data_IF_944774108618
#
_entry.id   IF_944774108618
#
_cell.length_a   1.000
_cell.length_b   1.000
_cell.length_c   1.000
_cell.angle_alpha   90.00
_cell.angle_beta   90.00
_cell.angle_gamma   90.00
#
_symmetry.space_group_name_H-M   'P 1'
#
loop_
_entity.id
_entity.type
_entity.pdbx_description
1 polymer ?
#
# COMPACT_ATOMS: atom_id res chain seq x y z
N UNK A 1 19.28 -10.01 10.72
CA UNK A 1 17.66 -10.43 10.26
C UNK A 1 17.11 -8.86 9.94
N UNK A 2 16.85 -9.03 8.52
CA UNK A 2 15.61 -7.50 8.27
C UNK A 2 14.55 -7.82 8.71
N UNK A 3 13.52 -6.70 9.19
CA UNK A 3 12.19 -6.41 10.18
C UNK A 3 11.85 -5.57 9.01
N UNK A 4 10.62 -5.79 8.88
CA UNK A 4 9.76 -4.73 8.19
C UNK A 4 8.74 -4.18 9.00
N UNK A 5 8.61 -2.79 9.48
CA UNK A 5 7.37 -2.54 10.40
C UNK A 5 6.15 -1.68 9.52
N UNK A 6 4.99 -2.21 9.30
CA UNK A 6 4.16 -2.32 8.36
C UNK A 6 2.75 -1.29 9.25
N UNK A 7 2.78 -0.08 8.89
CA UNK A 7 1.55 0.64 9.76
C UNK A 7 -0.28 -0.27 9.52
N UNK A 8 -0.93 -0.30 10.56
CA UNK A 8 -2.04 -0.97 10.95
C UNK A 8 -3.26 -0.65 10.48
N UNK A 9 -2.75 1.02 9.79
CA UNK A 9 -4.85 1.93 9.66
C UNK A 9 -4.60 1.66 8.29
N UNK A 10 -6.01 1.24 8.35
CA UNK A 10 -6.76 0.82 6.66
C UNK A 10 -6.26 1.43 5.26
N UNK A 11 -6.26 2.47 5.85
CA UNK A 11 -5.54 3.29 4.34
C UNK A 11 -4.39 3.25 3.93
N UNK A 12 -3.77 2.45 4.23
CA UNK A 12 -2.37 2.15 4.54
C UNK A 12 -1.64 0.82 4.11
N UNK A 13 -2.93 -0.26 4.38
CA UNK A 13 -2.45 -1.77 4.68
C UNK A 13 -2.21 -1.94 2.81
N UNK A 14 -2.82 -1.18 1.66
CA UNK A 14 -2.35 -2.03 0.53
C UNK A 14 -1.07 -1.90 0.11
N UNK A 15 -0.05 -1.23 1.22
CA UNK A 15 1.40 -0.91 0.76
C UNK A 15 2.44 -2.11 1.63
N UNK A 16 1.14 -3.25 2.40
CA UNK A 16 1.42 -4.30 2.78
C UNK A 16 1.95 -5.63 1.66
N UNK A 17 1.09 -5.44 0.51
CA UNK A 17 1.05 -6.33 -0.70
C UNK A 17 2.65 -5.87 -1.27
N UNK A 18 3.40 -5.13 -0.95
CA UNK A 18 4.72 -4.98 -1.59
C UNK A 18 6.05 -5.61 -1.13
N UNK A 19 5.45 -5.89 0.38
CA UNK A 19 6.48 -7.10 0.49
C UNK A 19 6.38 -8.47 1.00
N UNK A 20 4.90 -8.68 0.28
CA UNK A 20 4.52 -10.06 0.25
C UNK A 20 5.66 -10.93 -0.46
N UNK A 21 6.16 -10.90 -1.61
CA UNK A 21 7.06 -11.48 -2.18
C UNK A 21 8.20 -11.63 -1.20
N UNK A 22 8.98 -10.67 -0.69
CA UNK A 22 10.51 -10.79 -0.30
C UNK A 22 10.46 -11.07 1.27
N UNK A 23 9.14 -11.08 2.33
CA UNK A 23 9.30 -11.77 3.55
C UNK A 23 9.54 -13.30 3.69
N UNK A 24 10.17 -13.50 4.60
CA UNK A 24 10.28 -15.54 4.98
C UNK A 24 8.50 -15.72 5.69
N UNK A 25 8.12 -15.01 6.98
CA UNK A 25 7.64 -15.02 7.29
C UNK A 25 7.14 -13.74 8.35
N UNK A 26 5.66 -13.92 8.52
CA UNK A 26 5.62 -12.67 9.76
C UNK A 26 4.84 -12.63 10.77
N UNK A 27 4.95 -11.84 11.83
CA UNK A 27 4.11 -11.74 12.96
C UNK A 27 3.12 -10.74 12.84
N UNK A 28 1.65 -10.99 13.13
CA UNK A 28 0.80 -9.85 13.18
C UNK A 28 0.13 -9.98 14.47
N UNK A 29 0.32 -8.62 14.58
CA UNK A 29 0.12 -8.14 16.06
C UNK A 29 -1.81 -7.73 16.33
N UNK A 30 -2.39 -8.19 17.17
CA UNK A 30 -3.78 -7.83 17.61
C UNK A 30 -3.68 -6.90 18.56
N UNK A 31 -4.31 -5.95 19.24
CA UNK A 31 -4.43 -5.36 19.89
C UNK A 31 -5.71 -6.09 20.73
N UNK A 32 -5.33 -6.81 22.23
CA UNK A 32 -6.01 -7.96 22.71
C UNK A 32 -7.47 -7.01 23.69
N UNK A 33 -7.13 -6.00 23.88
CA UNK A 33 -8.09 -5.26 25.04
C UNK A 33 -9.32 -4.47 24.20
N UNK A 34 -8.76 -4.40 22.30
CA UNK A 34 -9.76 -3.75 21.65
C UNK A 34 -10.75 -4.67 20.93
N UNK A 35 -11.56 -5.34 21.63
CA UNK A 35 -12.58 -6.54 21.34
C UNK A 35 -13.40 -6.15 20.12
N UNK A 36 -13.93 -5.10 19.97
CA UNK A 36 -14.30 -4.43 18.81
C UNK A 36 -13.73 -4.34 17.34
N UNK A 37 -12.30 -4.13 17.22
CA UNK A 37 -12.01 -4.62 16.04
C UNK A 37 -11.70 -6.12 15.53
N UNK A 38 -11.96 -6.76 16.68
CA UNK A 38 -11.53 -8.46 16.11
C UNK A 38 -12.51 -8.69 14.98
N UNK A 39 -13.14 -8.83 14.51
CA UNK A 39 -13.90 -8.78 13.21
C UNK A 39 -13.15 -8.10 12.03
N UNK A 40 -12.70 -7.16 12.26
CA UNK A 40 -12.02 -6.54 11.25
C UNK A 40 -10.25 -6.92 11.13
N UNK A 41 -9.86 -7.43 12.04
CA UNK A 41 -8.63 -8.16 12.28
C UNK A 41 -8.68 -9.39 11.67
N UNK A 42 -9.38 -9.75 12.26
CA UNK A 42 -10.00 -11.50 11.49
C UNK A 42 -10.09 -10.89 10.13
N UNK A 43 -10.62 -10.10 9.40
CA UNK A 43 -10.73 -10.18 8.11
C UNK A 43 -10.04 -9.85 7.46
N UNK A 44 -9.18 -8.74 7.60
CA UNK A 44 -7.30 -8.50 7.33
C UNK A 44 -6.74 -9.30 7.48
N UNK A 45 -6.51 -10.26 8.77
CA UNK A 45 -5.61 -11.52 8.76
C UNK A 45 -6.09 -12.75 7.76
N UNK A 46 -7.17 -12.70 7.50
CA UNK A 46 -7.76 -13.42 6.85
C UNK A 46 -7.53 -13.48 4.89
N UNK A 47 -7.72 -12.40 4.76
CA UNK A 47 -7.54 -11.16 3.20
C UNK A 47 -5.65 -11.75 3.13
N UNK A 48 -4.83 -11.07 3.74
CA UNK A 48 -3.47 -11.20 3.59
C UNK A 48 -2.94 -12.39 3.67
N UNK A 49 -3.58 -13.59 4.39
CA UNK A 49 -3.18 -15.28 4.35
C UNK A 49 -3.28 -15.54 2.56
N UNK A 50 -5.09 -15.11 2.19
CA UNK A 50 -5.17 -15.75 0.96
C UNK A 50 -4.46 -15.10 -0.24
N UNK A 51 -3.32 -14.33 -0.17
CA UNK A 51 -2.73 -13.55 -0.98
C UNK A 51 -1.68 -15.21 -1.38
N UNK A 52 -1.40 -14.67 -2.44
CA UNK A 52 -0.68 -15.80 -3.52
C UNK A 52 0.86 -15.88 -2.91
N UNK A 53 1.10 -14.86 -2.62
CA UNK A 53 2.96 -14.50 -2.29
C UNK A 53 3.00 -14.41 -0.98
N UNK A 54 1.79 -14.92 0.34
CA UNK A 54 1.92 -15.29 1.41
C UNK A 54 1.60 -16.67 1.55
N UNK A 55 1.12 -17.58 0.37
CA UNK A 55 1.16 -18.78 0.43
C UNK A 55 2.53 -19.51 1.27
N UNK A 56 2.05 -20.50 1.99
CA UNK A 56 3.50 -21.67 3.09
C UNK A 56 4.20 -20.48 3.34
N UNK A 57 3.99 -19.44 4.07
CA UNK A 57 5.00 -18.48 4.79
C UNK A 57 4.36 -18.55 6.05
N UNK A 58 5.19 -19.14 7.10
CA UNK A 58 5.08 -19.06 8.36
C UNK A 58 4.44 -17.75 8.99
N UNK A 59 4.10 -17.77 9.77
CA UNK A 59 3.23 -16.41 10.64
C UNK A 59 2.63 -16.93 12.29
N UNK A 60 2.76 -16.25 12.72
CA UNK A 60 2.45 -15.79 14.28
C UNK A 60 1.56 -14.69 14.56
N UNK A 61 0.84 -14.98 15.68
CA UNK A 61 -0.18 -14.11 16.03
C UNK A 61 0.54 -13.70 17.22
N UNK A 62 0.26 -12.21 17.60
CA UNK A 62 0.39 -11.76 18.55
C UNK A 62 -0.68 -11.19 19.72
N UNK A 63 -0.94 -11.47 20.76
CA UNK A 63 -2.38 -10.99 21.49
C UNK A 63 -1.34 -9.55 22.51
N UNK A 64 -1.15 -8.42 21.75
CA UNK A 64 -0.85 -7.47 22.51
C UNK A 64 -1.35 -7.08 23.64
N UNK A 65 -0.91 -6.18 24.61
CA UNK A 65 -2.02 -5.06 25.70
C UNK A 65 -2.63 -6.18 26.55
N UNK A 66 -1.96 -7.14 26.62
CA UNK A 66 -2.30 -8.11 27.91
C UNK A 66 -2.38 -7.51 29.64
N UNK A 67 -1.77 -6.10 29.58
CA UNK A 67 -1.73 -5.20 30.77
C UNK A 67 -2.97 -4.90 31.24
N UNK A 68 -4.18 -4.55 29.94
CA UNK A 68 -5.30 -3.77 30.13
C UNK A 68 -6.22 -4.90 30.82
N UNK A 69 -7.48 -4.51 31.35
CA UNK A 69 -8.20 -4.78 31.75
C UNK A 69 -9.01 -5.13 30.66
N UNK A 70 -9.86 -5.95 30.58
CA UNK A 70 -10.73 -6.84 29.55
C UNK A 70 -9.61 -6.89 28.32
N UNK A 71 -8.34 -7.36 28.71
CA UNK A 71 -7.45 -8.33 27.54
C UNK A 71 -8.01 -9.45 27.32
N UNK A 72 -8.13 -10.27 25.93
CA UNK A 72 -8.20 -11.83 25.61
C UNK A 72 -7.40 -11.67 25.33
N UNK A 73 -6.91 -13.11 26.14
CA UNK A 73 -6.39 -14.60 26.27
C UNK A 73 -6.02 -15.03 24.91
N UNK A 74 -4.66 -15.46 24.43
CA UNK A 74 -4.20 -15.63 23.13
C UNK A 74 -4.88 -17.10 23.09
N UNK A 75 -5.09 -18.14 24.58
CA UNK A 75 -6.11 -19.33 23.96
C UNK A 75 -7.68 -18.86 23.47
N UNK A 76 -8.10 -17.62 23.95
CA UNK A 76 -9.40 -17.40 23.57
C UNK A 76 -9.33 -16.79 22.45
N UNK A 77 -8.19 -16.32 21.89
CA UNK A 77 -8.42 -15.44 20.79
C UNK A 77 -8.06 -16.06 19.49
N UNK A 78 -7.78 -17.17 19.50
CA UNK A 78 -7.50 -18.48 18.35
C UNK A 78 -9.02 -18.70 17.99
N UNK A 79 -10.10 -18.70 18.96
CA UNK A 79 -11.42 -18.83 18.24
C UNK A 79 -12.13 -17.86 17.77
N UNK A 80 -11.94 -16.74 18.25
CA UNK A 80 -12.30 -15.34 17.79
C UNK A 80 -11.77 -14.86 16.87
N UNK A 81 -10.51 -15.20 16.28
CA UNK A 81 -9.77 -15.02 14.92
C UNK A 81 -10.31 -15.99 13.89
N UNK A 82 -10.99 -17.41 14.58
CA UNK A 82 -11.20 -18.32 13.57
C UNK A 82 -9.70 -18.86 12.86
N UNK A 83 -8.59 -19.32 13.31
CA UNK A 83 -7.50 -19.49 13.20
C UNK A 83 -7.17 -20.76 13.16
N UNK A 84 -6.85 -21.84 11.81
CA UNK A 84 -6.68 -23.14 12.47
C UNK A 84 -5.43 -23.38 13.58
N UNK A 85 -5.85 -24.58 14.15
CA UNK A 85 -4.94 -25.11 15.08
C UNK A 85 -3.89 -25.11 15.24
N UNK A 86 -3.11 -25.19 14.10
CA UNK A 86 -1.46 -25.35 13.95
C UNK A 86 -0.96 -23.46 14.71
N UNK A 87 -1.81 -22.59 13.97
CA UNK A 87 -1.61 -21.33 13.76
C UNK A 87 -0.64 -21.05 15.52
N UNK A 88 -0.19 -20.56 15.70
CA UNK A 88 0.74 -20.27 17.03
C UNK A 88 0.12 -18.75 17.51
N UNK A 89 0.08 -18.54 18.73
CA UNK A 89 -0.59 -17.44 19.37
C UNK A 89 0.17 -16.87 20.49
N UNK A 90 0.88 -15.74 20.86
CA UNK A 90 1.28 -15.72 22.22
C UNK A 90 0.81 -14.46 22.65
N UNK A 91 0.77 -14.41 24.13
CA UNK A 91 0.22 -13.31 24.75
C UNK A 91 1.65 -12.21 24.99
N UNK A 92 1.30 -10.46 24.91
CA UNK A 92 2.23 -9.85 25.06
C UNK A 92 2.25 -8.43 25.47
N UNK A 93 2.90 -7.82 26.49
CA UNK A 93 2.86 -6.41 26.38
C UNK A 93 4.08 -5.94 25.95
N UNK A 94 3.53 -5.26 24.48
CA UNK A 94 5.02 -4.44 23.87
C UNK A 94 5.22 -3.04 24.66
N UNK A 95 3.80 -2.67 25.21
CA UNK A 95 4.41 -1.26 25.65
C UNK A 95 5.59 -1.26 27.39
N UNK A 96 5.70 -2.23 27.99
CA UNK A 96 7.09 -2.43 29.08
C UNK A 96 8.34 -2.79 28.47
N UNK A 97 9.57 -1.84 28.44
CA UNK A 97 10.51 -2.27 28.08
C UNK A 97 11.02 -2.13 29.58
N UNK A 98 11.29 -3.36 30.32
CA UNK A 98 12.30 -3.88 31.20
C UNK A 98 13.35 -3.94 30.98
N UNK A 99 14.43 -2.99 31.50
CA UNK A 99 16.06 -3.10 31.50
C UNK A 99 16.35 -3.55 29.90
N UNK A 100 16.16 -2.92 28.54
CA UNK A 100 16.34 -3.35 27.61
C UNK A 100 16.01 -4.87 26.78
N UNK A 101 15.30 -5.18 27.90
CA UNK A 101 15.10 -6.88 27.48
C UNK A 101 13.44 -6.75 26.79
N UNK A 102 12.87 -7.02 25.53
CA UNK A 102 11.81 -7.27 24.99
C UNK A 102 10.98 -7.83 26.06
N UNK A 103 9.42 -7.89 25.97
CA UNK A 103 8.89 -8.78 26.82
C UNK A 103 8.99 -10.27 26.46
N UNK A 104 8.92 -11.26 27.44
CA UNK A 104 9.12 -12.36 27.00
C UNK A 104 7.95 -13.00 25.98
N UNK A 105 6.76 -12.39 25.83
CA UNK A 105 5.90 -13.15 24.87
C UNK A 105 6.44 -12.51 23.33
N UNK A 106 7.04 -11.35 23.31
CA UNK A 106 7.43 -11.12 21.86
C UNK A 106 8.77 -11.74 21.60
N UNK A 107 9.40 -12.31 22.62
CA UNK A 107 10.95 -13.13 22.01
C UNK A 107 10.47 -14.10 21.76
N UNK A 108 9.66 -15.04 22.30
CA UNK A 108 9.16 -16.28 22.41
C UNK A 108 8.10 -16.48 20.96
N UNK A 109 7.48 -15.58 20.62
CA UNK A 109 7.02 -15.10 19.28
C UNK A 109 8.48 -14.76 18.55
N UNK A 110 8.85 -14.18 17.94
CA UNK A 110 10.15 -14.08 17.61
C UNK A 110 10.97 -15.39 16.78
N UNK A 111 11.64 -16.06 18.06
CA UNK A 111 11.92 -17.62 18.31
C UNK A 111 11.07 -18.09 17.83
N UNK A 112 10.04 -18.60 18.21
CA UNK A 112 9.35 -19.76 17.63
C UNK A 112 8.91 -19.62 16.00
N UNK A 113 8.70 -18.00 15.15
CA UNK A 113 9.25 -18.07 14.03
C UNK A 113 9.98 -18.18 13.24
N UNK A 114 10.92 -17.77 13.88
CA UNK A 114 12.85 -18.39 13.14
C UNK A 114 12.65 -20.04 13.40
N UNK A 115 12.12 -20.46 13.98
CA UNK A 115 11.96 -21.91 14.30
C UNK A 115 11.78 -22.58 12.71
N UNK A 116 10.26 -22.01 12.67
CA UNK A 116 9.42 -22.45 11.26
C UNK A 116 10.25 -22.48 10.65
N UNK A 117 10.69 -20.97 10.17
CA UNK A 117 11.71 -20.52 8.87
C UNK A 117 12.40 -21.80 8.96
N UNK A 118 13.31 -22.07 9.83
CA UNK A 118 14.14 -22.57 9.57
C UNK A 118 14.27 -24.29 9.34
N UNK A 119 13.04 -24.93 9.50
CA UNK A 119 12.46 -25.74 9.61
C UNK A 119 11.97 -25.60 8.02
N UNK A 120 11.48 -24.98 7.57
CA UNK A 120 11.24 -24.93 6.10
C UNK A 120 11.98 -24.06 5.06
N UNK A 121 13.34 -23.98 5.37
CA UNK A 121 14.08 -23.01 4.49
C UNK A 121 13.93 -23.09 3.05
N UNK A 122 14.31 -24.27 2.85
CA UNK A 122 14.70 -24.46 1.39
C UNK A 122 13.85 -24.67 0.50
N UNK A 123 12.06 -24.60 1.26
CA UNK A 123 10.87 -24.59 0.61
C UNK A 123 10.71 -23.05 0.38
N UNK A 124 10.64 -22.31 1.69
CA UNK A 124 10.36 -20.93 1.62
C UNK A 124 11.21 -20.17 0.64
N UNK A 125 12.61 -20.42 0.99
CA UNK A 125 13.43 -19.87 0.08
C UNK A 125 13.39 -19.79 -1.72
N UNK A 126 13.05 -20.87 -2.10
CA UNK A 126 12.53 -21.27 -3.21
C UNK A 126 11.61 -20.34 -3.92
N UNK A 127 10.62 -20.73 -3.16
CA UNK A 127 9.03 -19.89 -3.51
C UNK A 127 9.02 -18.41 -3.31
N UNK A 128 9.84 -18.21 -2.27
CA UNK A 128 10.57 -16.41 -2.36
C UNK A 128 11.15 -15.81 -3.10
N UNK A 129 12.24 -16.38 -4.10
CA UNK A 129 12.96 -16.04 -5.11
C UNK A 129 11.66 -16.24 -6.48
N UNK A 130 11.30 -16.93 -6.49
CA UNK A 130 10.03 -16.85 -7.58
C UNK A 130 9.14 -16.14 -7.57
N UNK A 131 8.68 -15.59 -6.16
CA UNK A 131 7.56 -14.81 -6.06
C UNK A 131 8.47 -13.47 -5.98
N UNK A 132 9.46 -13.07 -5.66
CA UNK A 132 10.18 -11.74 -6.15
C UNK A 132 10.30 -11.38 -7.30
N UNK A 133 10.77 -12.37 -8.70
CA UNK A 133 10.74 -12.66 -9.50
C UNK A 133 9.78 -11.77 -10.24
N UNK A 134 8.32 -12.66 -9.83
CA UNK A 134 7.32 -12.23 -10.69
C UNK A 134 7.09 -10.79 -10.32
N UNK A 135 6.91 -10.63 -8.79
CA UNK A 135 6.24 -9.43 -8.21
C UNK A 135 7.54 -7.97 -9.30
N UNK A 136 8.75 -8.56 -9.69
CA UNK A 136 9.71 -7.27 -9.99
C UNK A 136 9.23 -7.32 -11.31
N UNK A 137 8.80 -8.42 -12.11
CA UNK A 137 8.10 -8.43 -13.42
C UNK A 137 6.44 -7.52 -13.58
N UNK A 138 5.54 -7.78 -12.30
CA UNK A 138 4.83 -7.27 -12.11
C UNK A 138 5.02 -5.31 -12.23
N UNK A 139 6.19 -5.51 -11.53
CA UNK A 139 6.08 -3.94 -11.01
C UNK A 139 7.02 -2.91 -11.55
N UNK A 140 7.92 -3.58 -12.81
CA UNK A 140 8.43 -3.06 -14.34
C UNK A 140 7.32 -2.63 -15.54
N UNK A 141 6.19 -3.86 -15.24
CA UNK A 141 4.91 -3.76 -16.52
C UNK A 141 4.40 -2.36 -15.73
N UNK A 142 3.94 -2.14 -14.39
CA UNK A 142 3.38 -1.14 -14.00
C UNK A 142 3.81 0.72 -14.00
N UNK A 143 5.23 0.43 -13.94
CA UNK A 143 5.69 1.28 -14.48
C UNK A 143 6.19 2.16 -15.39
N UNK A 144 6.43 0.89 -16.61
CA UNK A 144 6.02 1.25 -18.12
C UNK A 144 5.28 1.42 -18.08
N UNK A 145 3.88 0.85 -17.99
CA UNK A 145 3.03 1.56 -18.13
C UNK A 145 2.48 3.19 -17.93
N UNK A 146 2.78 3.51 -16.33
CA UNK A 146 2.89 4.46 -15.85
C UNK A 146 3.39 5.75 -16.74
N UNK A 147 4.65 5.10 -17.32
CA UNK A 147 5.17 6.36 -17.83
C UNK A 147 4.19 6.57 -19.17
N UNK A 148 4.54 5.39 -19.51
CA UNK A 148 3.46 6.25 -21.27
C UNK A 148 2.13 6.72 -21.09
N UNK A 149 1.48 6.63 -19.57
CA UNK A 149 -0.25 7.18 -19.83
C UNK A 149 0.37 8.93 -19.56
N UNK A 150 1.86 9.10 -18.71
CA UNK A 150 2.07 10.22 -18.12
C UNK A 150 2.60 10.82 -19.66
N UNK A 151 3.85 10.40 -20.45
CA UNK A 151 3.74 10.88 -21.94
C UNK A 151 2.83 11.19 -22.61
N UNK A 152 1.43 9.97 -23.04
CA UNK A 152 0.34 10.63 -23.82
C UNK A 152 -0.47 11.83 -22.61
N UNK A 153 -0.19 12.02 -21.46
CA UNK A 153 -1.23 13.44 -20.89
C UNK A 153 -0.23 14.75 -21.12
N UNK A 154 1.06 14.26 -21.91
CA UNK A 154 1.50 15.39 -21.69
C UNK A 154 1.18 15.90 -23.57
N UNK A 155 1.73 15.00 -24.07
CA UNK A 155 1.66 15.15 -25.57
C UNK A 155 0.15 15.66 -25.57
N UNK A 156 -1.22 15.28 -25.20
CA UNK A 156 -2.56 16.21 -25.25
C UNK A 156 -2.05 17.39 -24.73
N UNK A 157 -1.99 17.75 -23.91
CA UNK A 157 -1.48 18.64 -22.95
C UNK A 157 -0.88 19.69 -23.78
N UNK A 158 0.07 19.53 -24.26
CA UNK A 158 0.94 20.16 -25.72
C UNK A 158 0.08 20.18 -26.75
N UNK A 159 -0.31 19.51 -27.38
CA UNK A 159 -1.55 19.78 -28.36
C UNK A 159 -2.68 20.71 -28.13
N UNK A 160 -3.27 20.68 -27.27
CA UNK A 160 -4.43 21.35 -26.34
C UNK A 160 -3.59 23.09 -26.29
N UNK A 161 -2.86 23.21 -25.84
CA UNK A 161 -1.81 24.25 -25.95
C UNK A 161 -1.45 24.83 -27.44
N UNK A 162 -1.03 24.21 -28.14
CA UNK A 162 -1.05 24.38 -29.30
C UNK A 162 -2.38 24.92 -30.15
N UNK A 163 -3.37 24.49 -30.11
CA UNK A 163 -4.64 24.54 -31.03
C UNK A 163 -4.99 25.74 -30.53
N UNK A 164 -4.56 25.62 -29.05
CA UNK A 164 -5.39 27.70 -28.15
C UNK A 164 -4.68 28.44 -28.62
N UNK A 165 -3.17 28.15 -29.00
CA UNK A 165 -2.15 29.20 -29.48
C UNK A 165 -2.39 29.82 -30.84
N UNK A 166 -3.10 29.03 -32.30
CA UNK A 166 -3.24 28.95 -33.08
C UNK A 166 -4.91 29.73 -33.29
N UNK A 167 -5.75 29.17 -32.48
CA UNK A 167 -6.77 29.63 -32.06
C UNK A 167 -7.10 31.45 -31.75
N UNK A 168 -5.74 31.77 -30.88
CA UNK A 168 -5.99 33.26 -30.30
C UNK A 168 -5.46 33.91 -31.47
N UNK A 169 -3.95 33.45 -32.20
CA UNK A 169 -3.17 34.20 -33.16
C UNK A 169 -4.23 34.59 -34.41
N UNK A 170 -4.89 33.18 -34.67
CA UNK A 170 -6.52 33.83 -35.81
C UNK A 170 -6.80 34.34 -35.64
N UNK A 171 -7.96 34.90 -34.37
CA UNK A 171 -8.56 35.60 -33.57
C UNK A 171 -8.23 37.06 -33.51
N UNK A 172 -6.92 37.08 -33.29
CA UNK A 172 -6.19 38.32 -33.18
C UNK A 172 -6.44 38.87 -34.61
N UNK A 173 -5.52 37.78 -35.80
CA UNK A 173 -5.18 38.51 -37.13
C UNK A 173 -6.66 39.08 -37.66
N UNK A 174 -7.76 38.70 -37.73
CA UNK A 174 -9.22 38.59 -38.00
C UNK A 174 -9.61 40.12 -37.30
N UNK A 175 -9.43 40.36 -35.87
CA UNK A 175 -9.86 41.57 -35.46
C UNK A 175 -8.69 42.87 -36.06
N UNK A 176 -7.67 42.27 -36.20
CA UNK A 176 -6.75 43.58 -36.52
C UNK A 176 -7.50 43.89 -38.12
N UNK A 177 -7.38 43.07 -39.06
CA UNK A 177 -7.83 43.14 -40.45
C UNK A 177 -9.75 43.40 -40.30
N UNK A 178 -10.34 43.90 -39.25
CA UNK A 178 -11.54 44.33 -39.31
C UNK A 178 -11.50 46.00 -38.78
N UNK A 179 -10.59 45.95 -37.75
CA UNK A 179 -9.78 47.78 -38.03
C UNK A 179 -9.06 47.93 -38.83
N UNK A 180 -9.11 47.49 -39.84
CA UNK A 180 -8.23 48.05 -41.27
C UNK A 180 -9.16 48.54 -42.28
N UNK A 181 -10.48 47.80 -42.27
CA UNK A 181 -11.63 47.96 -43.16
C UNK A 181 -12.20 49.34 -42.87
N UNK A 182 -12.58 49.55 -41.95
CA UNK A 182 -13.00 50.49 -40.87
C UNK A 182 -12.47 51.76 -41.65
N UNK A 183 -12.19 52.40 -42.84
CA UNK A 183 -12.15 53.50 -42.58
C UNK A 183 -12.47 53.94 -43.87
N UNK A 184 -14.02 54.62 -44.12
CA UNK A 184 -14.95 55.22 -45.12
C UNK A 184 -15.95 55.96 -45.16
N UNK A 185 -16.72 56.15 -43.85
CA UNK A 185 -18.13 56.64 -43.74
C UNK A 185 -18.19 58.11 -43.45
N UNK A 186 -16.95 58.39 -42.69
CA UNK A 186 -17.23 60.15 -42.39
C UNK A 186 -16.70 60.85 -42.57
N UNK A 187 -16.46 60.65 -44.31
CA UNK A 187 -16.42 61.67 -45.30
C UNK A 187 -17.23 62.67 -45.75
N UNK A 188 -18.39 62.13 -45.98
CA UNK A 188 -19.45 62.84 -47.16
C UNK A 188 -19.85 63.78 -46.22
N UNK A 189 -20.00 64.26 -45.20
CA UNK A 189 -20.88 65.73 -44.44
C UNK A 189 -20.03 67.46 -44.24
N UNK A 190 -18.60 67.21 -44.49
CA UNK A 190 -17.73 68.23 -44.72
C UNK A 190 -17.68 68.90 -45.88
N UNK A 191 -17.91 69.14 -47.06
CA UNK A 191 -18.08 70.59 -47.87
C UNK A 191 -18.90 71.21 -48.72
N UNK A 192 -20.28 71.93 -48.28
CA UNK A 192 -20.59 72.59 -49.17
C UNK A 192 -19.89 73.67 -49.75
#
# INVERSE_FOLDING_TARGET
MKVFDLGGNSKFRSVWERYYAEIWGFIYVVDAADTNRFEESKATLKEMISHKMMKDKPYIVVANKQDLAGAVPASKMKKILGLPRKVKIYDAIVTKIEGDKANEGVQTAISSLIGEIVENFQKIGQKRVKDMEEQKEIEEKAHQERLKRIAELRAKQAAEEEAAQKEAAEKAAAAEQKQQIEPNEEKKENEN
#
